data_IF_528896584648
#
_entry.id   IF_528896584648
#
_cell.length_a   1.000
_cell.length_b   1.000
_cell.length_c   1.000
_cell.angle_alpha   90.00
_cell.angle_beta   90.00
_cell.angle_gamma   90.00
#
_symmetry.space_group_name_H-M   'P 1'
#
loop_
_entity.id
_entity.type
_entity.pdbx_description
1 polymer ?
#
# COMPACT_ATOMS: atom_id res chain seq x y z
N UNK A 1 -9.42 28.03 43.56
CA UNK A 1 -8.38 26.47 43.91
C UNK A 1 -7.61 26.24 42.83
N UNK A 2 -7.37 27.10 43.03
CA UNK A 2 -5.61 27.12 41.64
C UNK A 2 -4.81 25.58 41.48
N UNK A 3 -5.37 24.75 40.35
CA UNK A 3 -4.67 23.62 39.73
C UNK A 3 -3.32 23.81 39.52
N UNK A 4 -2.21 23.43 41.10
CA UNK A 4 -0.94 23.52 40.10
C UNK A 4 -0.60 22.57 38.71
N UNK A 5 0.57 23.21 38.02
CA UNK A 5 0.82 22.04 37.40
C UNK A 5 1.81 21.30 37.97
N UNK A 6 2.19 20.45 37.77
CA UNK A 6 3.34 19.17 38.26
C UNK A 6 3.89 19.88 37.06
N UNK A 7 4.65 20.53 37.34
CA UNK A 7 6.09 20.76 36.75
C UNK A 7 7.20 20.21 37.10
N UNK A 8 7.24 18.68 36.98
CA UNK A 8 7.93 17.71 36.63
C UNK A 8 9.40 18.17 36.01
N UNK A 9 10.78 17.54 35.43
CA UNK A 9 11.53 18.08 34.72
C UNK A 9 11.36 17.83 33.79
N UNK A 10 11.46 18.65 32.47
CA UNK A 10 11.31 18.88 31.20
C UNK A 10 11.60 17.20 30.90
N UNK A 11 11.03 16.62 29.75
CA UNK A 11 11.29 15.28 29.35
C UNK A 11 12.47 15.23 28.65
N UNK A 12 13.41 14.31 28.95
CA UNK A 12 14.91 14.06 27.80
C UNK A 12 14.54 13.73 26.98
N UNK A 13 14.54 14.90 25.92
CA UNK A 13 13.91 14.56 24.51
C UNK A 13 14.63 13.59 23.65
N UNK A 14 16.09 14.13 24.03
CA UNK A 14 16.96 13.55 23.08
C UNK A 14 17.33 12.16 23.50
N UNK A 15 17.09 11.78 24.87
CA UNK A 15 17.42 10.27 25.22
C UNK A 15 16.64 9.58 24.51
N UNK A 16 14.95 10.17 24.81
CA UNK A 16 13.66 9.32 24.15
C UNK A 16 13.93 8.73 22.78
N UNK A 17 14.15 10.55 21.86
CA UNK A 17 14.70 9.98 20.58
C UNK A 17 15.72 8.95 20.40
N UNK A 18 16.44 8.93 20.76
CA UNK A 18 17.94 7.92 20.85
C UNK A 18 17.18 6.51 21.27
N UNK A 19 16.37 6.28 21.94
CA UNK A 19 15.36 4.53 22.54
C UNK A 19 14.79 4.77 21.97
N UNK A 20 13.97 5.53 20.66
CA UNK A 20 12.88 5.42 19.01
C UNK A 20 13.84 4.93 18.14
N UNK A 21 15.04 5.55 17.99
CA UNK A 21 15.93 5.14 17.05
C UNK A 21 16.17 3.75 16.90
N UNK A 22 16.52 3.52 18.44
CA UNK A 22 17.61 2.06 18.41
C UNK A 22 16.97 1.09 18.40
N UNK A 23 15.00 1.44 18.76
CA UNK A 23 14.14 0.22 19.02
C UNK A 23 13.61 0.19 17.38
N UNK A 24 13.80 1.02 16.51
CA UNK A 24 12.88 0.69 14.87
C UNK A 24 14.69 0.44 14.05
N UNK A 25 15.98 0.90 14.72
CA UNK A 25 17.37 -0.49 14.16
C UNK A 25 16.97 -1.91 14.10
N UNK A 26 16.96 -1.94 16.12
CA UNK A 26 16.41 -3.17 16.36
C UNK A 26 15.25 -3.89 15.93
N UNK A 27 13.71 -3.56 15.61
CA UNK A 27 13.14 -3.44 14.72
C UNK A 27 13.26 -4.11 13.52
N UNK A 28 13.93 -3.63 12.54
CA UNK A 28 14.54 -3.40 11.37
C UNK A 28 15.45 -4.97 11.35
N UNK A 29 16.61 -5.33 12.33
CA UNK A 29 17.01 -6.08 12.65
C UNK A 29 16.13 -7.53 12.80
N UNK A 30 14.78 -7.75 13.41
CA UNK A 30 13.78 -8.52 13.66
C UNK A 30 12.99 -8.73 12.35
N UNK A 31 12.20 -9.88 11.70
CA UNK A 31 11.05 -9.91 11.09
C UNK A 31 9.74 -10.27 11.28
N UNK A 32 9.76 -9.91 12.87
CA UNK A 32 7.75 -10.17 13.63
C UNK A 32 6.87 -9.06 13.32
N UNK A 33 7.55 -7.88 12.80
CA UNK A 33 6.65 -6.80 12.36
C UNK A 33 6.49 -7.16 10.93
N UNK A 34 7.02 -7.78 10.07
CA UNK A 34 6.82 -7.92 8.47
C UNK A 34 5.29 -7.96 8.20
N UNK A 35 4.65 -9.13 8.75
CA UNK A 35 3.17 -9.72 9.13
C UNK A 35 2.11 -8.67 9.26
N UNK A 36 2.33 -8.11 10.56
CA UNK A 36 1.51 -6.50 10.38
C UNK A 36 1.90 -5.77 10.04
N UNK A 37 3.02 -5.07 9.17
CA UNK A 37 3.14 -4.41 7.97
C UNK A 37 2.62 -4.69 6.33
N UNK A 38 2.66 -5.60 6.25
CA UNK A 38 2.31 -5.93 5.09
C UNK A 38 0.43 -5.89 4.78
N UNK A 39 0.12 -6.11 6.03
CA UNK A 39 -1.26 -6.39 6.22
C UNK A 39 -2.12 -4.93 6.28
N UNK A 40 -1.66 -4.53 7.40
CA UNK A 40 -2.16 -3.31 7.77
C UNK A 40 -1.85 -1.86 7.91
N UNK A 41 -0.10 -2.21 7.55
CA UNK A 41 0.67 -1.05 7.36
C UNK A 41 1.63 -0.90 8.39
N UNK A 42 2.18 0.12 7.99
CA UNK A 42 3.92 0.67 9.51
C UNK A 42 3.00 1.23 10.67
N UNK A 43 1.71 1.89 10.38
CA UNK A 43 1.42 2.88 11.34
C UNK A 43 1.32 1.87 12.60
N UNK A 44 0.70 0.82 13.14
CA UNK A 44 0.40 0.40 13.91
C UNK A 44 1.91 -0.28 14.21
N UNK A 45 2.58 -0.59 13.55
CA UNK A 45 4.00 -1.04 13.94
C UNK A 45 4.72 0.24 14.81
N UNK A 46 4.76 1.34 14.26
CA UNK A 46 5.37 2.86 14.57
C UNK A 46 4.87 3.31 16.05
N UNK A 47 3.48 2.96 16.28
CA UNK A 47 2.61 3.53 17.13
C UNK A 47 3.20 2.39 18.59
N UNK A 48 3.06 1.47 18.50
CA UNK A 48 4.23 0.08 19.37
C UNK A 48 5.14 0.34 19.41
N UNK A 49 6.47 0.69 19.09
CA UNK A 49 7.67 1.25 19.15
C UNK A 49 7.39 2.97 20.06
N UNK A 50 6.70 3.76 20.02
CA UNK A 50 6.06 5.17 20.54
C UNK A 50 5.31 4.51 21.79
N UNK A 51 4.76 4.02 22.36
CA UNK A 51 4.26 3.22 23.18
C UNK A 51 4.82 2.63 23.68
N UNK A 52 5.98 1.62 23.86
CA UNK A 52 7.37 1.55 24.24
C UNK A 52 7.85 2.26 24.53
N UNK A 53 8.29 2.58 24.41
CA UNK A 53 9.41 4.15 24.83
C UNK A 53 8.71 4.88 25.58
N UNK A 54 7.98 5.60 25.58
CA UNK A 54 7.54 7.08 25.82
C UNK A 54 6.43 6.40 26.55
N UNK A 55 6.14 5.25 27.28
CA UNK A 55 5.33 4.84 28.44
C UNK A 55 6.33 5.33 29.29
N UNK A 56 7.48 4.11 29.46
CA UNK A 56 8.42 4.56 30.62
C UNK A 56 9.00 6.01 31.05
N UNK A 57 9.19 6.38 29.86
CA UNK A 57 9.14 8.28 30.69
C UNK A 57 8.42 9.08 30.57
N UNK A 58 6.94 8.59 30.94
CA UNK A 58 5.64 9.26 31.15
C UNK A 58 5.51 10.40 29.62
N UNK A 59 6.20 10.00 28.99
CA UNK A 59 5.47 10.88 27.65
C UNK A 59 4.50 10.31 26.73
N UNK A 60 3.27 11.14 26.06
CA UNK A 60 2.61 10.60 25.50
C UNK A 60 2.94 10.75 24.31
N UNK A 61 2.86 9.69 23.19
CA UNK A 61 3.42 9.59 21.73
C UNK A 61 3.03 10.60 21.16
N UNK A 62 1.99 11.38 21.21
CA UNK A 62 1.34 12.17 20.68
C UNK A 62 2.33 13.93 21.07
N UNK A 63 3.18 14.10 22.26
CA UNK A 63 3.77 14.90 22.72
C UNK A 63 4.99 14.92 21.82
N UNK A 64 5.31 13.60 21.90
CA UNK A 64 6.97 13.19 20.89
C UNK A 64 6.72 13.84 19.59
N UNK A 65 5.37 12.77 18.68
CA UNK A 65 5.44 13.55 17.25
C UNK A 65 4.83 15.17 17.32
N UNK A 66 4.59 15.73 18.67
CA UNK A 66 4.87 17.51 18.21
C UNK A 66 6.01 17.93 18.26
N UNK A 67 6.62 17.29 19.13
CA UNK A 67 8.19 17.26 19.50
C UNK A 67 8.62 17.61 18.23
N UNK A 68 9.07 16.32 17.83
CA UNK A 68 9.93 15.98 16.46
C UNK A 68 9.34 16.49 15.12
N UNK A 69 8.00 16.92 15.05
CA UNK A 69 7.78 17.41 14.18
C UNK A 69 7.91 19.12 13.71
N UNK A 70 8.49 19.68 15.11
CA UNK A 70 9.10 21.31 15.22
C UNK A 70 10.53 20.84 15.06
N UNK A 71 11.46 19.82 15.34
CA UNK A 71 12.96 19.62 15.42
C UNK A 71 13.10 19.01 13.54
N UNK A 72 13.77 19.81 12.93
CA UNK A 72 14.06 19.49 11.33
C UNK A 72 15.21 17.93 11.67
N UNK A 73 15.89 17.68 12.41
CA UNK A 73 16.82 16.54 12.54
C UNK A 73 16.15 15.68 12.98
N UNK A 74 15.46 15.73 14.22
CA UNK A 74 15.05 14.17 14.57
C UNK A 74 13.99 13.80 13.93
N UNK A 75 13.22 15.00 13.17
CA UNK A 75 12.11 14.19 12.33
C UNK A 75 12.59 13.72 10.83
N UNK A 76 14.23 13.91 10.49
CA UNK A 76 14.43 13.18 8.93
C UNK A 76 14.74 11.99 9.92
N UNK A 77 15.93 11.81 10.93
CA UNK A 77 16.10 10.21 11.79
C UNK A 77 15.25 9.83 11.68
N UNK A 78 13.83 9.74 12.12
CA UNK A 78 13.12 8.80 12.25
C UNK A 78 12.86 8.26 10.89
N UNK A 79 12.17 9.14 9.90
CA UNK A 79 12.17 9.16 8.72
C UNK A 79 12.77 8.04 8.15
N UNK A 80 14.08 8.55 7.97
CA UNK A 80 15.27 7.60 7.76
C UNK A 80 14.93 6.43 8.23
N UNK A 81 14.68 6.06 9.35
CA UNK A 81 14.14 4.58 9.93
C UNK A 81 13.20 4.45 9.78
N UNK A 82 11.92 4.49 9.25
CA UNK A 82 10.93 4.22 9.22
C UNK A 82 10.98 3.74 7.25
N UNK A 83 11.46 4.52 5.84
CA UNK A 83 11.84 4.40 4.88
C UNK A 83 13.07 3.38 5.20
N UNK A 84 13.50 2.93 6.04
CA UNK A 84 13.97 1.61 5.58
C UNK A 84 13.71 -0.01 6.35
N UNK A 85 13.05 0.58 7.08
CA UNK A 85 12.04 -0.64 7.25
C UNK A 85 10.88 -0.92 6.35
N UNK A 86 10.32 -0.06 5.35
CA UNK A 86 9.27 -0.23 4.46
C UNK A 86 10.41 -0.81 2.97
N UNK A 87 11.55 -0.01 3.04
CA UNK A 87 12.69 -1.01 1.89
C UNK A 87 13.11 -2.12 2.11
N UNK A 88 12.54 -3.19 3.78
CA UNK A 88 13.34 -4.29 3.91
C UNK A 88 12.83 -5.56 2.56
N UNK A 89 13.88 -5.88 2.25
CA UNK A 89 13.21 -6.88 1.29
C UNK A 89 12.37 -7.63 1.48
N UNK A 90 12.36 -8.59 2.69
CA UNK A 90 10.52 -9.19 3.24
C UNK A 90 9.95 -9.14 3.02
N UNK A 91 9.57 -7.63 3.50
CA UNK A 91 7.95 -6.91 3.74
C UNK A 91 8.15 -6.43 1.81
N UNK A 92 8.75 -6.06 1.18
CA UNK A 92 8.26 -5.53 -0.14
C UNK A 92 8.13 -7.28 -0.52
N UNK A 93 8.99 -8.28 -0.91
CA UNK A 93 8.17 -9.35 -0.93
C UNK A 93 7.11 -9.94 -0.92
N UNK A 94 6.79 -9.67 -0.04
CA UNK A 94 5.37 -10.17 0.79
C UNK A 94 4.51 -9.53 0.41
N UNK A 95 4.36 -7.94 0.09
CA UNK A 95 3.48 -7.40 -0.07
C UNK A 95 3.53 -7.62 -1.53
N UNK A 96 4.38 -7.57 -2.19
CA UNK A 96 4.14 -7.86 -4.05
C UNK A 96 3.29 -9.35 -4.29
N UNK A 97 3.53 -10.40 -3.46
CA UNK A 97 3.05 -11.62 -3.31
C UNK A 97 1.45 -11.51 -3.17
N UNK A 98 1.41 -10.82 -2.14
CA UNK A 98 -0.31 -10.39 -2.07
C UNK A 98 -1.16 -9.56 -2.60
N UNK A 99 -0.42 -8.78 -2.95
CA UNK A 99 -0.74 -8.12 -4.46
C UNK A 99 -1.20 -8.56 -5.84
N UNK A 100 0.00 -9.43 -5.71
CA UNK A 100 0.19 -10.49 -7.19
C UNK A 100 -1.41 -11.16 -6.83
N UNK A 101 -1.29 -11.79 -5.85
CA UNK A 101 -2.98 -12.66 -5.72
C UNK A 101 -4.08 -12.18 -5.63
N UNK A 102 -3.98 -10.76 -5.35
CA UNK A 102 -5.62 -9.74 -4.85
C UNK A 102 -5.50 -9.35 -6.53
N UNK A 103 -4.85 -8.77 -7.41
CA UNK A 103 -4.64 -8.57 -8.90
C UNK A 103 -5.76 -9.88 -9.40
N UNK A 104 -4.89 -11.04 -9.46
CA UNK A 104 -5.08 -12.39 -9.99
C UNK A 104 -6.89 -12.49 -9.39
N UNK A 105 -7.27 -12.54 -8.38
CA UNK A 105 -8.39 -12.67 -8.24
C UNK A 105 -9.28 -11.43 -8.99
N UNK A 106 -9.21 -10.31 -8.58
CA UNK A 106 -9.73 -9.04 -9.66
C UNK A 106 -9.75 -9.36 -11.09
N UNK A 107 -8.85 -9.93 -11.24
CA UNK A 107 -8.96 -10.06 -12.90
C UNK A 107 -9.38 -11.06 -13.05
N UNK A 108 -9.35 -12.49 -12.60
CA UNK A 108 -10.55 -13.06 -12.86
C UNK A 108 -11.71 -12.90 -13.04
N UNK A 109 -12.59 -11.92 -11.64
CA UNK A 109 -13.92 -11.43 -11.61
C UNK A 109 -14.12 -10.37 -12.54
N UNK A 110 -13.17 -9.78 -13.25
CA UNK A 110 -13.48 -8.78 -14.19
C UNK A 110 -13.24 -9.20 -15.80
N UNK A 111 -12.35 -10.51 -15.91
CA UNK A 111 -12.97 -11.11 -16.62
C UNK A 111 -14.50 -11.88 -16.99
N UNK A 112 -14.70 -12.08 -15.86
CA UNK A 112 -16.24 -12.85 -15.90
C UNK A 112 -17.04 -12.21 -16.14
N UNK A 113 -16.72 -11.13 -15.63
CA UNK A 113 -18.01 -9.65 -16.03
C UNK A 113 -17.57 -9.40 -17.58
N UNK A 114 -17.11 -9.22 -17.84
CA UNK A 114 -16.81 -8.39 -19.39
C UNK A 114 -17.14 -9.69 -20.84
N UNK A 115 -16.78 -10.80 -20.50
CA UNK A 115 -16.55 -12.03 -21.15
C UNK A 115 -18.01 -13.06 -21.18
N UNK A 116 -18.60 -13.52 -19.98
CA UNK A 116 -19.64 -14.03 -19.02
C UNK A 116 -18.94 -15.43 -19.16
N UNK A 117 -17.66 -15.62 -19.21
CA UNK A 117 -16.51 -17.05 -19.10
C UNK A 117 -16.51 -17.26 -17.66
N UNK A 118 -16.75 -18.52 -17.32
CA UNK A 118 -16.74 -18.67 -15.69
C UNK A 118 -15.32 -18.55 -15.21
N UNK A 119 -15.23 -18.00 -14.43
CA UNK A 119 -13.53 -18.08 -13.39
C UNK A 119 -13.35 -19.15 -13.03
N UNK A 120 -12.13 -19.43 -12.38
CA UNK A 120 -11.63 -21.08 -11.74
C UNK A 120 -12.80 -20.97 -10.34
N UNK A 121 -12.44 -21.86 -10.06
CA UNK A 121 -13.58 -22.46 -8.98
C UNK A 121 -13.07 -21.52 -7.59
N UNK A 122 -11.81 -21.69 -7.13
CA UNK A 122 -10.96 -20.58 -6.23
C UNK A 122 -11.40 -19.44 -5.91
N UNK A 123 -11.97 -18.53 -7.54
CA UNK A 123 -12.09 -17.15 -7.27
C UNK A 123 -13.84 -17.13 -6.72
N UNK A 124 -14.65 -18.15 -6.85
CA UNK A 124 -15.96 -18.43 -6.74
C UNK A 124 -15.89 -18.44 -5.08
N UNK A 125 -15.11 -19.56 -4.94
CA UNK A 125 -14.97 -20.04 -3.64
C UNK A 125 -14.75 -18.34 -2.47
N UNK A 126 -14.15 -17.52 -2.72
CA UNK A 126 -13.95 -16.96 -2.19
C UNK A 126 -15.08 -15.27 -1.33
N UNK A 127 -15.89 -16.10 -3.00
CA UNK A 127 -17.35 -14.85 -3.14
C UNK A 127 -18.51 -15.24 -2.52
N UNK A 128 -18.90 -14.47 -1.95
CA UNK A 128 -20.18 -14.31 -1.07
C UNK A 128 -21.28 -15.14 -2.21
N UNK A 129 -22.67 -15.29 -1.29
CA UNK A 129 -23.54 -15.78 -2.90
C UNK A 129 -24.42 -14.05 -3.27
N UNK A 130 -24.31 -13.93 -1.91
CA UNK A 130 -25.23 -12.40 -2.76
C UNK A 130 -24.50 -11.45 -3.56
N UNK A 131 -22.88 -11.63 -3.31
CA UNK A 131 -21.91 -10.89 -4.63
C UNK A 131 -21.97 -11.73 -5.94
N UNK A 132 -21.95 -13.28 -5.44
CA UNK A 132 -22.14 -14.11 -7.18
C UNK A 132 -23.54 -13.70 -7.57
N UNK A 133 -23.95 -13.66 -7.14
CA UNK A 133 -25.47 -13.28 -7.94
C UNK A 133 -25.39 -11.75 -8.56
N UNK A 134 -24.86 -10.72 -7.93
CA UNK A 134 -24.63 -9.15 -8.60
C UNK A 134 -23.22 -9.45 -9.48
N UNK A 135 -22.65 -10.34 -9.65
CA UNK A 135 -21.62 -10.82 -10.69
C UNK A 135 -22.21 -11.59 -11.87
N UNK A 136 -23.28 -12.04 -11.77
CA UNK A 136 -23.77 -13.13 -12.55
C UNK A 136 -24.76 -12.07 -13.67
N UNK A 137 -25.66 -11.47 -12.46
CA UNK A 137 -26.49 -10.52 -13.19
C UNK A 137 -25.67 -9.33 -14.31
N UNK A 138 -24.35 -8.70 -13.68
CA UNK A 138 -23.78 -7.94 -14.40
C UNK A 138 -23.03 -8.99 -15.73
N UNK A 139 -22.61 -10.33 -15.86
CA UNK A 139 -21.95 -10.48 -17.01
C UNK A 139 -23.08 -11.18 -17.64
N UNK A 140 -24.27 -10.93 -17.59
CA UNK A 140 -25.86 -11.74 -17.94
C UNK A 140 -26.13 -10.25 -18.81
N UNK A 141 -26.09 -9.12 -18.61
CA UNK A 141 -26.47 -7.82 -19.04
C UNK A 141 -25.71 -7.37 -19.94
N UNK A 142 -24.36 -7.69 -19.80
CA UNK A 142 -23.57 -7.39 -21.00
C UNK A 142 -23.00 -6.13 -21.01
N UNK A 143 -23.37 -4.91 -20.03
CA UNK A 143 -23.36 -3.60 -19.81
C UNK A 143 -21.67 -3.31 -19.46
N UNK A 144 -21.06 -4.12 -18.95
CA UNK A 144 -19.57 -3.71 -18.72
C UNK A 144 -18.63 -4.17 -20.04
N UNK A 145 -19.26 -4.93 -21.11
CA UNK A 145 -18.46 -5.24 -22.55
C UNK A 145 -18.14 -4.36 -23.08
N UNK A 146 -16.10 -4.38 -22.47
CA UNK A 146 -15.33 -3.08 -22.96
C UNK A 146 -14.28 -4.44 -24.05
N UNK A 147 -14.32 -4.09 -25.04
CA UNK A 147 -13.61 -4.49 -26.25
C UNK A 147 -12.22 -4.14 -26.32
N UNK A 148 -11.78 -3.00 -25.75
CA UNK A 148 -10.25 -2.73 -25.12
C UNK A 148 -9.94 -2.93 -24.14
N UNK A 149 -10.75 -3.02 -23.26
CA UNK A 149 -10.87 -3.87 -21.88
C UNK A 149 -10.25 -5.60 -21.55
N UNK A 150 -10.90 -6.28 -22.37
CA UNK A 150 -11.03 -7.34 -22.28
C UNK A 150 -9.37 -8.00 -22.43
N UNK A 151 -9.56 -7.84 -23.87
CA UNK A 151 -7.58 -8.23 -23.99
C UNK A 151 -6.67 -8.00 -23.35
N UNK A 152 -6.66 -6.57 -22.63
CA UNK A 152 -5.50 -6.25 -21.38
C UNK A 152 -5.98 -7.22 -19.59
N UNK A 153 -6.78 -7.40 -19.48
CA UNK A 153 -7.16 -8.67 -18.71
C UNK A 153 -6.98 -9.77 -18.94
N UNK A 154 -7.43 -10.30 -20.34
CA UNK A 154 -6.34 -11.38 -20.79
C UNK A 154 -4.53 -11.50 -20.61
N UNK A 155 -4.36 -10.53 -20.77
CA UNK A 155 -3.30 -10.03 -21.03
C UNK A 155 -2.51 -10.90 -19.67
N UNK A 156 -3.11 -9.60 -18.72
CA UNK A 156 -2.48 -9.55 -17.37
C UNK A 156 -2.81 -11.00 -16.50
N UNK A 157 -4.08 -11.96 -16.83
CA UNK A 157 -4.45 -13.36 -16.52
C UNK A 157 -3.17 -14.19 -16.61
N UNK A 158 -2.54 -13.92 -18.25
CA UNK A 158 -2.13 -14.95 -18.91
C UNK A 158 -0.29 -14.90 -18.51
N UNK A 159 0.16 -13.30 -18.22
CA UNK A 159 1.32 -13.09 -17.16
C UNK A 159 1.03 -13.78 -15.99
N UNK A 160 0.45 -13.57 -15.57
CA UNK A 160 0.27 -13.97 -13.87
C UNK A 160 0.19 -15.70 -14.13
N UNK A 161 -0.26 -16.66 -14.94
CA UNK A 161 -0.35 -17.81 -14.88
C UNK A 161 0.90 -18.43 -15.59
N UNK A 162 1.49 -18.17 -16.84
CA UNK A 162 2.58 -18.05 -17.31
C UNK A 162 3.70 -17.89 -16.78
N UNK A 163 4.24 -16.70 -16.35
CA UNK A 163 5.41 -15.40 -15.96
C UNK A 163 4.69 -15.08 -14.94
N UNK A 164 4.81 -15.36 -13.35
CA UNK A 164 4.16 -15.06 -12.13
C UNK A 164 5.30 -13.64 -11.58
N UNK A 165 6.58 -14.02 -12.40
CA UNK A 165 7.70 -12.96 -12.09
C UNK A 165 7.65 -11.73 -13.09
N UNK A 166 7.11 -11.71 -13.94
CA UNK A 166 7.27 -10.95 -14.59
C UNK A 166 6.04 -9.41 -14.64
N UNK A 167 5.25 -10.37 -14.05
CA UNK A 167 3.54 -9.31 -13.60
C UNK A 167 3.93 -8.07 -12.46
N UNK A 168 3.63 -7.11 -13.26
CA UNK A 168 4.02 -5.60 -12.55
C UNK A 168 5.24 -5.39 -12.81
N UNK A 169 5.87 -5.53 -14.08
CA UNK A 169 7.31 -4.90 -14.72
C UNK A 169 6.35 -4.13 -15.73
N UNK A 170 6.89 -3.05 -16.11
CA UNK A 170 6.36 -1.87 -17.52
C UNK A 170 7.23 -3.12 -18.63
N UNK A 171 6.45 -2.96 -19.57
CA UNK A 171 6.54 -3.36 -20.95
C UNK A 171 7.16 -2.29 -21.67
N UNK A 172 7.32 -0.71 -21.83
CA UNK A 172 8.78 -0.15 -22.49
C UNK A 172 9.52 -0.14 -21.62
N UNK A 173 9.84 0.40 -19.85
CA UNK A 173 11.02 0.01 -19.63
C UNK A 173 11.99 -0.47 -18.23
N UNK A 174 10.94 -1.71 -19.06
CA UNK A 174 10.92 -2.86 -17.36
C UNK A 174 11.47 -2.25 -15.96
N UNK A 175 10.77 -1.32 -15.71
CA UNK A 175 10.77 -0.70 -14.30
C UNK A 175 9.53 -1.25 -13.51
N UNK A 176 9.51 -1.44 -12.64
CA UNK A 176 8.65 -1.85 -11.46
C UNK A 176 7.05 -0.67 -11.94
N UNK A 177 6.25 -1.82 -12.01
CA UNK A 177 5.28 -0.64 -11.65
C UNK A 177 4.69 -0.18 -10.24
N UNK A 178 4.87 0.71 -9.76
CA UNK A 178 3.69 1.24 -8.26
C UNK A 178 3.09 0.01 -7.91
N UNK A 179 2.90 -0.25 -6.73
CA UNK A 179 2.59 -1.45 -6.12
C UNK A 179 0.41 -0.57 -6.36
N UNK A 180 0.88 0.44 -5.72
CA UNK A 180 -0.41 1.34 -5.58
C UNK A 180 -1.38 1.72 -7.00
N UNK A 181 -0.61 2.08 -8.30
CA UNK A 181 -1.18 1.25 -9.49
C UNK A 181 -2.02 -0.13 -9.91
N UNK A 182 -0.95 -0.80 -9.31
CA UNK A 182 -1.40 -2.38 -9.75
C UNK A 182 -2.46 -2.29 -8.40
N UNK A 183 -3.19 -2.33 -7.72
CA UNK A 183 -4.03 -2.29 -6.42
C UNK A 183 -5.32 -1.47 -7.24
N UNK A 184 -5.21 -0.55 -8.65
CA UNK A 184 -6.25 0.40 -9.06
C UNK A 184 -6.81 -0.23 -9.96
N UNK A 185 -5.24 -0.65 -10.99
CA UNK A 185 -5.15 -1.26 -12.46
C UNK A 185 -4.70 -2.70 -12.63
N UNK A 186 -5.30 -3.08 -12.15
CA UNK A 186 -4.18 -4.88 -12.37
C UNK A 186 -4.11 -5.16 -13.63
N UNK A 187 -4.79 -4.31 -14.58
CA UNK A 187 -3.86 -4.63 -16.37
C UNK A 187 -3.69 -3.45 -16.56
N UNK A 188 -2.73 -3.14 -15.90
CA UNK A 188 -1.22 -1.91 -16.27
C UNK A 188 -0.19 -2.80 -16.75
N UNK A 189 -0.44 -2.52 -18.52
CA UNK A 189 1.19 -2.78 -19.11
C UNK A 189 2.22 -1.71 -19.09
N UNK A 190 2.30 -0.50 -18.15
CA UNK A 190 3.20 0.03 -18.23
C UNK A 190 2.97 0.88 -17.22
N UNK A 191 4.32 1.16 -16.59
CA UNK A 191 4.41 2.38 -15.46
C UNK A 191 3.34 3.76 -15.59
N UNK A 192 2.92 4.69 -15.01
CA UNK A 192 2.91 6.31 -15.63
C UNK A 192 3.65 6.72 -16.02
N UNK A 193 4.60 6.77 -16.38
CA UNK A 193 5.19 7.93 -17.03
C UNK A 193 5.30 7.28 -18.36
N UNK A 194 5.40 5.76 -19.12
CA UNK A 194 5.20 5.39 -20.23
C UNK A 194 3.66 5.39 -20.76
N UNK A 195 2.88 5.29 -19.69
CA UNK A 195 1.32 5.22 -19.50
C UNK A 195 1.27 6.86 -20.75
N UNK A 196 1.67 7.86 -20.11
CA UNK A 196 1.31 9.72 -20.29
C UNK A 196 2.05 9.89 -21.73
N UNK A 197 3.40 9.14 -22.05
CA UNK A 197 4.16 8.70 -23.22
C UNK A 197 3.52 8.19 -23.80
N UNK A 198 2.47 7.12 -24.40
CA UNK A 198 1.68 6.50 -24.97
C UNK A 198 0.91 7.28 -25.28
N UNK A 199 -0.08 8.27 -24.64
CA UNK A 199 -1.10 8.64 -24.52
C UNK A 199 -1.09 10.02 -25.34
N UNK A 200 0.27 10.20 -25.66
CA UNK A 200 0.99 12.08 -26.14
C UNK A 200 0.19 13.02 -25.00
N UNK A 201 0.37 12.49 -23.73
CA UNK A 201 0.34 13.78 -22.87
C UNK A 201 1.69 14.17 -21.94
N UNK A 202 1.88 15.62 -22.15
CA UNK A 202 2.87 15.50 -22.49
C UNK A 202 3.66 15.55 -20.95
N UNK A 203 5.13 15.83 -20.23
CA UNK A 203 5.30 14.91 -18.85
C UNK A 203 5.04 16.29 -17.79
N UNK A 204 4.31 17.01 -18.00
CA UNK A 204 3.79 18.55 -17.58
C UNK A 204 2.59 18.90 -17.54
N UNK A 205 2.11 18.01 -18.01
CA UNK A 205 0.23 18.17 -17.96
C UNK A 205 0.04 18.62 -16.32
N UNK A 206 -0.75 19.48 -16.37
CA UNK A 206 -0.56 20.47 -14.72
C UNK A 206 -1.89 18.66 -14.26
N UNK A 207 -1.67 18.61 -12.88
CA UNK A 207 -2.11 17.86 -12.28
C UNK A 207 -3.65 18.33 -12.76
N UNK A 208 -4.78 17.50 -12.66
CA UNK A 208 -6.12 18.08 -12.82
C UNK A 208 -6.37 18.32 -11.27
N UNK A 209 -6.72 19.52 -11.14
CA UNK A 209 -7.18 19.89 -10.00
C UNK A 209 -8.53 18.88 -9.41
N UNK A 210 -8.00 17.79 -8.49
CA UNK A 210 -9.15 16.78 -7.83
C UNK A 210 -9.94 17.84 -6.63
N UNK A 211 -11.05 18.44 -6.65
CA UNK A 211 -11.48 19.37 -6.16
C UNK A 211 -12.03 17.90 -5.05
N UNK A 212 -11.59 17.98 -4.08
CA UNK A 212 -12.00 17.07 -2.85
C UNK A 212 -13.20 17.53 -2.42
N UNK A 213 -14.71 17.13 -3.01
CA UNK A 213 -15.45 17.52 -2.35
C UNK A 213 -15.85 17.17 -0.91
N UNK A 214 -15.68 17.23 0.56
CA UNK A 214 -15.71 17.09 1.22
C UNK A 214 -17.46 16.57 1.82
N UNK A 215 -18.04 15.07 1.61
CA UNK A 215 -18.90 15.01 1.97
C UNK A 215 -18.69 14.77 3.11
#
# INVERSE_FOLDING_TARGET
MTTGSPEGPPPQWKDIHQSILSTLDALNASTSWIATAATVGIEPVFERVLQQVCGPAEVSPQAYIEHITRDTGMRREVQQRLSRLMENPKLVTMRREAQRREAEHQLHVLHYVLSGKQPPEWVWATIDEDQREQLREAAESGEERDDQLLPRVQRAIHKLEVTPGIYGLCEDCYAIILLERLQLVPWAECCAACQRKREGVPDQAPEPEVRVTYF
#
